data_IF_067219451084
#
_entry.id   IF_067219451084
#
_cell.length_a   1.000
_cell.length_b   1.000
_cell.length_c   1.000
_cell.angle_alpha   90.00
_cell.angle_beta   90.00
_cell.angle_gamma   90.00
#
_symmetry.space_group_name_H-M   'P 1'
#
loop_
_entity.id
_entity.type
_entity.pdbx_description
1 polymer ?
#
# COMPACT_ATOMS: atom_id res chain seq x y z
N UNK A 1 11.10 9.40 -12.00
CA UNK A 1 10.13 9.32 -10.75
C UNK A 1 8.74 8.66 -10.79
N UNK A 2 9.28 7.71 -9.67
CA UNK A 2 8.31 6.96 -9.72
C UNK A 2 6.97 7.71 -9.07
N UNK A 3 5.23 7.08 -9.80
CA UNK A 3 4.55 7.74 -8.80
C UNK A 3 3.71 6.88 -8.20
N UNK A 4 4.08 6.10 -7.35
CA UNK A 4 3.66 5.14 -6.38
C UNK A 4 4.79 4.61 -5.51
N UNK A 5 4.66 4.53 -4.06
CA UNK A 5 5.71 3.91 -3.48
C UNK A 5 5.19 3.04 -2.63
N UNK A 6 4.71 1.79 -2.21
CA UNK A 6 4.11 0.70 -1.77
C UNK A 6 4.84 0.12 -0.64
N UNK A 7 4.69 0.41 0.41
CA UNK A 7 5.39 0.43 2.17
C UNK A 7 4.57 -1.08 2.29
N UNK A 8 5.45 -1.72 2.69
CA UNK A 8 4.89 -3.25 3.45
C UNK A 8 5.72 -3.41 4.87
N UNK A 9 5.15 -3.45 5.90
CA UNK A 9 5.88 -3.71 7.12
C UNK A 9 5.75 -5.07 7.51
N UNK A 10 6.80 -6.01 7.57
CA UNK A 10 6.73 -7.13 7.76
C UNK A 10 7.49 -7.19 9.28
N UNK A 11 6.87 -8.78 9.60
CA UNK A 11 7.38 -9.06 10.94
C UNK A 11 6.42 -10.89 11.35
N UNK A 12 7.65 -11.32 11.18
CA UNK A 12 7.26 -12.89 11.39
C UNK A 12 6.01 -12.93 10.05
N UNK A 13 6.01 -12.90 8.94
CA UNK A 13 4.79 -13.27 8.07
C UNK A 13 5.00 -14.19 6.85
N UNK A 14 6.95 -15.06 7.33
CA UNK A 14 7.16 -16.24 6.02
C UNK A 14 5.91 -16.83 5.72
N UNK A 15 5.20 -17.26 6.14
CA UNK A 15 4.29 -17.73 5.37
C UNK A 15 3.07 -17.35 4.67
N UNK A 16 3.49 -15.76 4.59
CA UNK A 16 2.36 -14.85 4.20
C UNK A 16 2.69 -14.33 2.49
N UNK A 17 4.09 -13.72 2.94
CA UNK A 17 4.65 -12.83 2.41
C UNK A 17 4.55 -12.86 0.94
N UNK A 18 4.96 -14.35 0.47
CA UNK A 18 5.36 -14.55 -0.65
C UNK A 18 4.09 -14.11 -1.34
N UNK A 19 2.15 -14.45 -1.01
CA UNK A 19 1.34 -14.32 -1.43
C UNK A 19 0.80 -12.44 -1.88
N UNK A 20 1.62 -11.94 -0.85
CA UNK A 20 1.77 -10.06 -0.68
C UNK A 20 2.39 -9.70 -1.78
N UNK A 21 3.43 -10.49 -1.92
CA UNK A 21 4.56 -9.52 -3.11
C UNK A 21 4.40 -10.19 -4.30
N UNK A 22 3.50 -11.39 -4.71
CA UNK A 22 3.49 -11.64 -5.84
C UNK A 22 2.39 -10.84 -6.22
N UNK A 23 1.21 -10.61 -5.60
CA UNK A 23 0.32 -9.63 -5.87
C UNK A 23 0.60 -8.25 -6.46
N UNK A 24 1.35 -7.89 -5.78
CA UNK A 24 2.19 -6.26 -5.93
C UNK A 24 2.88 -6.45 -7.07
N UNK A 25 3.72 -7.56 -7.18
CA UNK A 25 5.11 -7.73 -8.56
C UNK A 25 3.86 -7.99 -9.75
N UNK A 26 2.71 -8.67 -9.68
CA UNK A 26 1.81 -8.87 -10.57
C UNK A 26 0.57 -7.30 -11.24
N UNK A 27 0.41 -6.43 -10.63
CA UNK A 27 0.14 -5.37 -10.85
C UNK A 27 -0.08 -5.19 -12.64
N UNK A 28 -1.17 -4.51 -12.84
CA UNK A 28 -1.10 -3.80 -14.28
C UNK A 28 -0.72 -2.64 -14.66
N UNK A 29 -0.32 -2.28 -13.11
CA UNK A 29 0.32 -0.88 -13.70
C UNK A 29 2.47 -1.11 -14.29
N UNK A 30 2.51 -0.06 -15.24
CA UNK A 30 3.31 -0.33 -16.06
C UNK A 30 5.05 -0.20 -14.57
N UNK A 31 5.69 -1.03 -14.83
CA UNK A 31 6.92 -1.28 -13.07
C UNK A 31 7.68 -0.42 -13.52
N UNK A 32 7.91 0.53 -14.31
CA UNK A 32 8.62 1.92 -14.21
C UNK A 32 8.16 2.79 -13.19
N UNK A 33 6.78 2.75 -13.32
CA UNK A 33 6.15 3.67 -12.49
C UNK A 33 5.99 3.86 -10.89
N UNK A 34 6.01 2.41 -10.74
CA UNK A 34 5.64 1.94 -8.78
C UNK A 34 7.23 1.06 -8.39
N UNK A 35 7.44 1.30 -7.08
CA UNK A 35 8.49 0.77 -6.17
C UNK A 35 7.50 -0.04 -5.13
N UNK A 36 7.81 -0.65 -4.65
CA UNK A 36 7.67 -2.04 -3.65
C UNK A 36 9.05 -1.78 -2.03
N UNK A 37 8.38 -1.21 -1.31
CA UNK A 37 9.70 -0.87 0.16
C UNK A 37 8.78 -2.23 1.04
N UNK A 38 9.81 -3.26 0.98
CA UNK A 38 9.55 -4.45 2.07
C UNK A 38 10.17 -4.11 2.78
N UNK A 39 10.09 -3.73 4.05
CA UNK A 39 10.37 -3.49 5.44
C UNK A 39 10.53 -4.62 6.89
N UNK A 40 11.45 -4.99 6.72
CA UNK A 40 11.82 -6.11 7.94
C UNK A 40 11.59 -5.85 8.87
N UNK A 41 11.05 -5.58 10.24
CA UNK A 41 11.28 -5.20 11.41
C UNK A 41 11.62 -6.06 12.07
N UNK A 42 13.11 -6.72 12.16
CA UNK A 42 13.50 -7.57 12.65
C UNK A 42 12.78 -9.32 12.97
N UNK A 43 12.47 -9.74 12.18
CA UNK A 43 11.80 -11.23 12.47
C UNK A 43 12.68 -12.18 12.21
N UNK A 44 12.04 -13.17 13.21
CA UNK A 44 13.02 -14.20 13.54
C UNK A 44 12.40 -15.73 13.02
N UNK A 45 11.73 -15.70 12.49
CA UNK A 45 11.48 -16.47 11.32
C UNK A 45 12.53 -16.56 10.18
N UNK A 46 11.78 -17.50 8.89
CA UNK A 46 12.10 -17.12 7.44
C UNK A 46 11.71 -15.92 6.71
N UNK A 47 10.71 -14.87 7.52
CA UNK A 47 10.58 -13.60 6.41
C UNK A 47 11.52 -13.29 5.45
N UNK A 48 12.80 -12.72 6.10
CA UNK A 48 14.04 -11.77 5.44
C UNK A 48 14.47 -12.91 4.23
N UNK A 49 14.76 -13.80 4.81
CA UNK A 49 15.23 -14.86 3.64
C UNK A 49 14.09 -14.83 2.25
N UNK A 50 12.29 -15.36 2.23
CA UNK A 50 11.47 -14.44 0.96
C UNK A 50 12.15 -13.27 0.71
N UNK A 51 11.94 -12.27 1.41
CA UNK A 51 12.57 -10.72 0.99
C UNK A 51 13.50 -10.54 0.32
N UNK A 52 14.47 -10.73 0.61
CA UNK A 52 15.67 -11.31 0.24
C UNK A 52 15.71 -11.93 -1.48
N UNK A 53 15.04 -13.06 -1.56
CA UNK A 53 14.74 -14.09 -2.38
C UNK A 53 13.62 -13.11 -4.10
N UNK A 54 12.54 -12.07 -3.05
CA UNK A 54 11.68 -11.37 -4.07
C UNK A 54 12.52 -9.86 -4.58
N UNK A 55 13.48 -9.55 -3.69
CA UNK A 55 14.84 -8.70 -4.24
C UNK A 55 14.88 -9.30 -5.39
N UNK A 56 15.90 -10.20 -5.00
CA UNK A 56 16.64 -10.79 -6.50
C UNK A 56 15.66 -11.42 -7.54
N UNK A 57 14.73 -11.07 -7.25
CA UNK A 57 13.93 -11.15 -8.41
C UNK A 57 13.28 -10.28 -8.98
N UNK A 58 13.57 -9.26 -8.75
CA UNK A 58 12.08 -8.45 -8.93
C UNK A 58 13.35 -6.96 -8.57
N UNK A 59 14.44 -6.89 -8.78
CA UNK A 59 15.90 -5.65 -8.45
C UNK A 59 15.03 -3.99 -8.50
N UNK A 60 14.50 -3.82 -10.04
CA UNK A 60 14.64 -2.79 -10.41
C UNK A 60 13.11 -2.21 -9.98
N UNK A 61 12.16 -2.87 -9.08
CA UNK A 61 11.20 -2.21 -8.47
C UNK A 61 10.79 -2.68 -6.75
N UNK A 62 11.55 -3.47 -6.08
CA UNK A 62 11.72 -4.28 -5.02
C UNK A 62 12.95 -3.56 -4.65
N UNK A 63 12.63 -3.01 -3.10
CA UNK A 63 14.03 -2.28 -2.30
C UNK A 63 13.13 -3.08 -0.80
N UNK A 64 14.61 -3.46 -0.33
CA UNK A 64 14.65 -3.92 1.20
C UNK A 64 15.21 -3.67 2.36
N UNK A 65 14.73 -3.61 3.68
CA UNK A 65 14.87 -2.82 4.78
C UNK A 65 15.24 -4.26 5.67
N UNK A 66 16.37 -3.92 6.37
CA UNK A 66 15.97 -5.03 7.59
C UNK A 66 16.52 -3.88 9.04
N UNK A 67 15.67 -4.25 9.69
CA UNK A 67 15.77 -3.61 11.15
C UNK A 67 16.20 -4.57 11.93
N UNK A 68 17.53 -3.74 13.05
CA UNK A 68 18.27 -4.50 13.91
C UNK A 68 17.23 -5.02 15.13
N UNK A 69 16.32 -3.77 15.32
CA UNK A 69 15.25 -4.14 16.44
C UNK A 69 13.74 -3.61 15.90
N UNK A 70 12.64 -4.82 16.51
CA UNK A 70 11.65 -4.49 16.20
C UNK A 70 10.93 -3.34 16.72
N UNK A 71 10.51 -2.51 16.01
CA UNK A 71 9.30 -1.48 16.98
C UNK A 71 7.92 -1.11 16.11
N UNK A 72 7.64 -2.08 16.00
CA UNK A 72 6.45 -2.06 15.58
C UNK A 72 5.97 -1.75 14.09
N UNK A 73 4.40 -2.09 14.25
CA UNK A 73 4.66 -1.45 12.30
C UNK A 73 4.52 0.08 11.88
N UNK A 74 3.77 1.05 12.63
CA UNK A 74 3.90 2.48 12.70
C UNK A 74 5.41 2.63 12.20
N UNK A 75 6.54 2.02 13.44
CA UNK A 75 8.31 2.50 13.07
C UNK A 75 8.71 1.93 11.89
N UNK A 76 8.05 0.88 11.39
CA UNK A 76 8.56 0.11 10.14
C UNK A 76 7.55 0.84 9.01
N UNK A 77 6.44 1.27 8.93
CA UNK A 77 6.14 2.34 8.33
C UNK A 77 6.40 3.43 8.17
N UNK A 78 7.21 4.58 8.91
CA UNK A 78 8.03 5.33 9.08
C UNK A 78 9.54 4.81 8.41
N UNK A 79 9.78 3.59 8.65
CA UNK A 79 10.76 3.95 7.41
C UNK A 79 11.06 3.37 6.16
N UNK A 80 10.15 3.19 5.97
CA UNK A 80 9.61 2.51 4.65
C UNK A 80 9.67 3.96 3.71
N UNK A 81 8.90 4.94 4.43
CA UNK A 81 8.81 6.33 4.26
C UNK A 81 9.99 7.14 3.85
N UNK A 82 11.33 6.61 4.32
CA UNK A 82 12.06 7.56 4.35
C UNK A 82 12.97 6.78 2.36
N UNK A 83 12.67 5.99 2.16
CA UNK A 83 13.19 5.05 0.83
C UNK A 83 12.00 5.23 0.10
N UNK A 84 10.69 5.93 0.05
CA UNK A 84 10.06 6.35 -1.11
C UNK A 84 10.19 7.13 -2.02
N UNK A 85 10.03 7.03 -3.45
CA UNK A 85 10.33 8.15 -4.25
C UNK A 85 9.09 8.32 -4.89
N UNK A 86 8.35 7.85 -4.94
CA UNK A 86 6.53 8.15 -5.65
C UNK A 86 6.07 9.05 -5.21
N UNK A 87 5.05 9.93 -5.74
CA UNK A 87 4.43 10.95 -5.70
C UNK A 87 3.33 10.55 -4.87
N UNK A 88 2.82 9.12 -4.89
CA UNK A 88 1.95 9.04 -3.23
C UNK A 88 2.49 7.55 -3.25
N UNK A 89 2.06 7.67 -1.90
CA UNK A 89 2.30 6.27 -0.97
C UNK A 89 1.41 5.76 -0.62
N UNK A 90 0.95 4.14 -0.82
CA UNK A 90 0.22 3.20 -0.79
C UNK A 90 1.19 2.39 0.57
N UNK A 91 0.17 1.60 0.94
CA UNK A 91 0.50 0.63 2.47
C UNK A 91 -0.31 -0.58 1.91
N UNK A 92 0.74 -1.84 1.59
CA UNK A 92 0.07 -3.17 1.88
C UNK A 92 0.28 -3.79 3.36
N UNK A 93 -0.67 -4.70 3.97
CA UNK A 93 -0.22 -5.73 5.10
C UNK A 93 0.39 -6.41 4.54
N UNK A 94 1.40 -7.29 5.07
CA UNK A 94 2.09 -8.16 4.41
C UNK A 94 1.17 -9.59 4.89
N UNK A 95 0.44 -9.86 5.19
CA UNK A 95 -0.63 -10.90 5.13
C UNK A 95 -2.23 -11.03 3.95
N UNK A 96 -1.99 -9.50 3.57
CA UNK A 96 -2.78 -9.44 2.44
C UNK A 96 -2.23 -9.83 1.00
N UNK A 97 -3.37 -9.10 0.40
CA UNK A 97 -3.14 -9.58 -1.18
C UNK A 97 -4.20 -8.02 -1.71
N UNK A 98 -3.97 -7.52 -2.89
CA UNK A 98 -3.98 -7.03 -4.39
C UNK A 98 -4.59 -7.22 -5.31
N UNK A 99 -5.72 -6.59 -6.02
CA UNK A 99 -6.38 -7.09 -7.29
C UNK A 99 -5.62 -6.54 -8.35
N UNK A 100 -5.31 -7.23 -9.25
CA UNK A 100 -3.92 -6.84 -10.17
C UNK A 100 -4.41 -4.90 -11.00
N UNK A 101 -5.52 -4.50 -10.71
CA UNK A 101 -5.72 -3.16 -11.35
C UNK A 101 -5.98 -2.30 -10.24
N UNK A 102 -5.34 -2.70 -9.15
CA UNK A 102 -5.81 -1.95 -7.73
C UNK A 102 -5.19 -0.35 -8.23
N UNK A 103 -4.00 -0.71 -8.38
CA UNK A 103 -3.16 0.61 -8.08
C UNK A 103 -3.20 1.57 -9.07
N UNK A 104 -3.84 0.96 -10.48
CA UNK A 104 -3.42 1.21 -11.81
C UNK A 104 -5.04 2.78 -11.73
N UNK A 105 -5.92 1.71 -11.46
CA UNK A 105 -6.72 2.39 -11.20
C UNK A 105 -7.21 3.54 -9.83
N UNK A 106 -6.04 3.66 -8.69
CA UNK A 106 -5.97 4.26 -7.97
C UNK A 106 -5.49 5.45 -8.36
N UNK A 107 -4.38 5.27 -9.30
CA UNK A 107 -3.85 6.28 -9.44
C UNK A 107 -4.14 7.10 -10.46
N UNK A 108 -5.00 6.64 -11.59
CA UNK A 108 -5.70 7.12 -12.47
C UNK A 108 -6.79 8.08 -12.04
N UNK A 109 -7.06 7.61 -11.06
CA UNK A 109 -8.61 8.27 -10.06
C UNK A 109 -7.50 9.46 -9.36
N UNK A 110 -6.59 9.49 -9.22
CA UNK A 110 -5.70 10.34 -8.36
C UNK A 110 -5.08 11.78 -9.37
N UNK A 111 -4.72 11.15 -10.40
CA UNK A 111 -4.14 11.93 -11.45
C UNK A 111 -5.37 13.16 -12.09
N UNK A 112 -6.42 12.23 -12.81
CA UNK A 112 -7.93 12.77 -13.45
C UNK A 112 -8.46 13.82 -12.54
N UNK A 113 -8.25 13.73 -11.25
CA UNK A 113 -9.21 14.28 -9.96
C UNK A 113 -8.27 15.32 -9.42
N UNK A 114 -6.88 15.40 -9.68
CA UNK A 114 -6.08 15.91 -8.84
C UNK A 114 -6.32 15.75 -7.39
N UNK A 115 -6.29 14.89 -6.78
CA UNK A 115 -6.81 14.29 -5.60
C UNK A 115 -5.47 14.21 -4.61
N UNK A 116 -5.45 14.20 -3.53
CA UNK A 116 -4.67 14.40 -2.92
C UNK A 116 -4.59 12.58 -2.04
N UNK A 117 -5.62 11.84 -1.97
CA UNK A 117 -5.81 10.51 -1.36
C UNK A 117 -7.18 10.25 -2.06
N UNK A 118 -6.77 9.24 -2.28
CA UNK A 118 -7.62 7.83 -2.99
C UNK A 118 -7.63 6.40 -2.18
N UNK A 119 -9.35 6.02 -1.58
CA UNK A 119 -9.61 5.24 -1.17
C UNK A 119 -10.26 4.04 -1.72
N UNK A 120 -9.57 2.84 -1.66
CA UNK A 120 -10.75 1.80 -2.28
C UNK A 120 -11.31 0.99 -1.46
N UNK A 121 -11.89 -0.28 -2.15
CA UNK A 121 -13.25 -0.96 -0.91
C UNK A 121 -11.94 -2.21 -1.05
N UNK A 122 -12.00 -2.43 0.16
CA UNK A 122 -11.65 -3.93 0.80
C UNK A 122 -12.46 -4.99 0.81
N UNK A 123 -12.29 -6.07 0.75
CA UNK A 123 -13.43 -7.52 0.65
C UNK A 123 -12.27 -7.98 1.44
N UNK A 124 -13.06 -8.53 2.42
CA UNK A 124 -12.62 -10.31 3.41
C UNK A 124 -13.00 -11.52 2.43
N UNK A 125 -11.45 -11.86 2.24
CA UNK A 125 -11.59 -13.27 2.46
C UNK A 125 -11.86 -14.76 2.83
N UNK A 126 -12.83 -15.07 3.23
CA UNK A 126 -13.02 -16.16 3.87
C UNK A 126 -12.70 -17.36 3.04
N UNK A 127 -11.96 -17.74 3.01
CA UNK A 127 -11.21 -19.06 1.83
C UNK A 127 -11.47 -19.37 0.39
N UNK A 128 -12.63 -20.47 0.51
CA UNK A 128 -13.17 -20.87 -0.76
C UNK A 128 -14.96 -19.87 -1.41
N UNK A 129 -14.99 -18.74 -0.76
CA UNK A 129 -15.97 -17.92 -0.86
C UNK A 129 -15.69 -16.40 -1.31
N UNK A 130 -14.14 -16.57 -1.83
CA UNK A 130 -14.20 -15.53 -2.82
C UNK A 130 -14.95 -14.76 -4.12
N UNK A 131 -16.22 -14.22 -3.71
CA UNK A 131 -16.67 -14.01 -5.04
C UNK A 131 -16.36 -12.46 -5.63
N UNK A 132 -15.62 -12.73 -6.93
CA UNK A 132 -14.96 -11.39 -7.37
C UNK A 132 -16.14 -10.94 -7.84
N UNK A 133 -17.66 -10.90 -8.00
CA UNK A 133 -19.07 -10.32 -8.26
C UNK A 133 -18.90 -9.12 -7.44
N UNK A 134 -18.59 -9.74 -5.99
CA UNK A 134 -18.80 -8.63 -5.15
C UNK A 134 -17.84 -7.48 -5.17
N UNK A 135 -16.57 -7.81 -5.45
CA UNK A 135 -15.41 -7.00 -5.59
C UNK A 135 -15.96 -5.53 -6.25
N UNK A 136 -16.50 -4.51 -5.96
CA UNK A 136 -17.13 -3.51 -6.21
C UNK A 136 -16.65 -2.70 -7.61
N UNK A 137 -17.52 -2.52 -8.45
CA UNK A 137 -17.46 -2.04 -9.90
C UNK A 137 -17.03 -0.26 -9.35
N UNK A 138 -15.99 -0.20 -9.40
CA UNK A 138 -15.02 1.34 -8.43
C UNK A 138 -15.69 2.30 -8.53
N UNK A 139 -17.02 2.64 -7.89
CA UNK A 139 -17.15 3.54 -7.66
C UNK A 139 -16.52 4.72 -6.98
N UNK A 140 -15.91 5.61 -7.88
CA UNK A 140 -14.74 6.71 -6.81
C UNK A 140 -15.98 7.84 -6.31
N UNK A 141 -16.03 7.97 -4.98
CA UNK A 141 -16.39 8.60 -4.79
C UNK A 141 -15.46 10.02 -4.73
N UNK A 142 -15.14 11.12 -5.31
CA UNK A 142 -14.52 12.31 -5.54
C UNK A 142 -15.60 13.20 -4.48
N UNK A 143 -14.66 13.52 -3.22
CA UNK A 143 -14.47 14.34 -2.42
C UNK A 143 -13.97 15.66 -2.45
N UNK A 144 -14.46 17.01 -2.71
CA UNK A 144 -13.09 17.52 -2.28
C UNK A 144 -12.95 18.52 -1.00
N UNK A 145 -11.85 18.21 0.00
CA UNK A 145 -11.75 18.20 1.00
C UNK A 145 -11.15 19.98 1.50
N UNK A 146 -11.31 20.62 0.32
CA UNK A 146 -10.40 21.99 0.27
C UNK A 146 -10.57 22.82 1.40
N UNK A 147 -11.31 22.54 2.62
CA UNK A 147 -11.69 23.29 4.15
C UNK A 147 -11.88 22.40 5.08
N UNK A 148 -11.70 23.31 6.26
CA UNK A 148 -11.60 22.37 7.50
C UNK A 148 -12.78 22.10 7.73
N UNK A 149 -13.85 22.38 7.34
CA UNK A 149 -15.31 22.50 8.02
C UNK A 149 -15.57 20.87 6.69
N UNK A 150 -15.85 20.76 5.38
CA UNK A 150 -15.48 19.83 4.85
C UNK A 150 -14.10 18.56 5.39
N UNK A 151 -13.70 18.84 5.86
CA UNK A 151 -12.51 17.74 6.21
C UNK A 151 -13.52 17.22 7.67
N UNK A 152 -14.17 18.24 8.32
CA UNK A 152 -14.79 17.38 9.49
C UNK A 152 -16.22 16.51 8.96
N UNK A 153 -16.79 17.72 8.12
CA UNK A 153 -17.94 16.83 7.61
C UNK A 153 -17.88 15.39 7.32
N UNK A 154 -16.60 15.43 6.07
CA UNK A 154 -16.34 14.06 5.47
C UNK A 154 -15.69 13.01 6.70
N UNK A 155 -15.04 13.55 7.93
CA UNK A 155 -14.74 12.62 8.96
C UNK A 155 -15.77 12.09 9.78
N UNK A 156 -16.96 13.00 9.86
CA UNK A 156 -18.24 12.15 10.51
C UNK A 156 -19.25 11.24 9.83
N UNK A 157 -19.40 11.81 8.62
CA UNK A 157 -20.20 10.89 7.61
C UNK A 157 -19.55 10.00 6.89
N UNK A 158 -18.44 9.85 6.80
CA UNK A 158 -17.44 8.68 6.85
C UNK A 158 -16.51 8.54 7.60
N UNK A 159 -17.05 7.49 8.47
CA UNK A 159 -15.54 7.06 9.33
C UNK A 159 -14.79 6.22 8.37
N UNK A 160 -13.93 6.71 8.12
CA UNK A 160 -12.38 6.77 7.51
C UNK A 160 -11.96 5.30 8.20
N UNK A 161 -11.70 4.26 7.42
CA UNK A 161 -11.51 3.05 7.57
C UNK A 161 -10.08 3.26 8.54
N UNK A 162 -9.56 3.14 9.50
CA UNK A 162 -8.13 3.14 10.44
C UNK A 162 -7.23 2.29 9.46
N UNK A 163 -7.97 1.77 8.87
CA UNK A 163 -6.52 0.94 7.72
C UNK A 163 -5.75 1.86 6.87
N UNK A 164 -4.46 1.76 6.36
CA UNK A 164 -4.01 2.92 5.88
C UNK A 164 -3.26 2.23 4.30
N UNK A 165 -4.33 0.70 4.34
CA UNK A 165 -3.80 -0.28 3.24
C UNK A 165 -5.01 -0.09 2.18
N UNK A 166 -5.54 0.60 1.97
CA UNK A 166 -7.42 0.73 1.45
C UNK A 166 -7.00 1.84 0.66
N UNK A 167 -5.72 2.67 0.61
CA UNK A 167 -5.37 3.86 0.10
C UNK A 167 -4.20 4.64 -0.16
N UNK A 168 -3.94 5.09 -1.52
CA UNK A 168 -3.15 6.10 -1.77
C UNK A 168 -2.94 7.69 -0.89
N UNK A 169 -1.99 8.08 -1.02
CA UNK A 169 -2.13 9.36 -0.12
C UNK A 169 -1.12 10.08 -1.00
N UNK A 170 -1.04 11.49 -1.16
CA UNK A 170 0.34 12.16 -1.90
C UNK A 170 1.42 12.43 -1.23
N UNK A 171 2.59 12.24 -1.39
CA UNK A 171 3.68 12.41 -0.36
C UNK A 171 3.91 13.03 -0.08
N UNK A 172 3.61 14.79 -0.84
CA UNK A 172 3.66 15.89 0.24
C UNK A 172 2.84 16.08 1.50
N UNK A 173 1.98 15.44 1.69
CA UNK A 173 0.86 15.33 3.02
C UNK A 173 1.54 14.57 4.22
N UNK A 174 2.23 13.82 3.90
CA UNK A 174 2.97 12.70 4.30
C UNK A 174 4.20 13.16 5.27
N UNK A 175 5.08 14.19 4.88
CA UNK A 175 6.23 15.04 4.82
C UNK A 175 6.24 16.76 5.45
N UNK A 176 5.05 17.35 6.36
CA UNK A 176 5.02 17.88 7.17
C UNK A 176 4.56 18.25 8.30
N UNK A 177 5.45 17.26 9.30
CA UNK A 177 5.50 16.70 10.54
C UNK A 177 7.40 16.86 10.90
#
# INVERSE_FOLDING_TARGET
>A
MKKLSVIVPCYNVGQYIDRCVESLTSQTLDKSQYEIILVDDASTDDTWKHIEDWENRFPNIIITVHCDVNGKMGRARNIGLTYASGEYIGYADSDDWTEPEMFEKMLEAAENGKMDVVVCKSIRDHGNDYDKSKAGTGRIDVMNIDSEVKRKEFIVANPMSYAVWDKIIRQSLLSEN
#
